data_IF_774832339996
#
_entry.id   IF_774832339996
#
_cell.length_a   1.000
_cell.length_b   1.000
_cell.length_c   1.000
_cell.angle_alpha   90.00
_cell.angle_beta   90.00
_cell.angle_gamma   90.00
#
_symmetry.space_group_name_H-M   'P 1'
#
loop_
_entity.id
_entity.type
_entity.pdbx_description
1 polymer ?
#
# COMPACT_ATOMS: atom_id res chain seq x y z
N UNK A 1 -4.27 -1.72 -68.95
CA UNK A 1 -2.94 -2.26 -69.18
C UNK A 1 -2.86 -3.24 -68.54
N UNK A 2 -2.47 -4.52 -69.24
CA UNK A 2 -2.67 -6.02 -68.44
C UNK A 2 -1.21 -6.05 -68.53
N UNK A 3 -0.30 -7.00 -68.25
CA UNK A 3 0.80 -7.93 -68.00
C UNK A 3 0.28 -9.41 -68.22
N UNK A 4 0.10 -10.11 -69.06
CA UNK A 4 -0.18 -11.27 -69.06
C UNK A 4 1.06 -12.28 -69.19
N UNK A 5 0.87 -13.96 -68.71
CA UNK A 5 1.93 -14.79 -68.73
C UNK A 5 1.83 -15.05 -70.56
N UNK A 6 2.44 -16.13 -70.84
CA UNK A 6 2.63 -16.63 -71.79
C UNK A 6 1.20 -17.31 -72.75
N UNK A 7 0.68 -17.81 -71.60
CA UNK A 7 -0.98 -18.15 -71.97
C UNK A 7 -1.93 -17.22 -72.17
N UNK A 8 -1.71 -16.19 -71.80
CA UNK A 8 -2.57 -14.72 -72.04
C UNK A 8 -3.37 -14.64 -71.35
N UNK A 9 -3.18 -15.12 -69.63
CA UNK A 9 -3.54 -14.63 -68.50
C UNK A 9 -3.24 -13.32 -67.66
N UNK A 10 -3.82 -12.91 -67.48
CA UNK A 10 -3.49 -11.28 -66.76
C UNK A 10 -3.26 -11.80 -65.60
N UNK A 11 -1.09 -11.36 -65.01
CA UNK A 11 -0.39 -10.95 -64.08
C UNK A 11 -0.51 -9.97 -63.64
N UNK A 12 -0.68 -9.13 -64.27
CA UNK A 12 -1.21 -7.62 -62.93
C UNK A 12 -2.38 -6.98 -64.36
N UNK A 13 -3.16 -6.47 -63.46
CA UNK A 13 -4.55 -6.08 -63.86
C UNK A 13 -5.35 -4.84 -63.47
N UNK A 14 -5.31 -3.45 -63.93
CA UNK A 14 -5.21 -2.79 -63.89
C UNK A 14 -7.21 -2.33 -63.75
N UNK A 15 -7.97 -1.98 -63.09
CA UNK A 15 -9.65 -2.13 -63.47
C UNK A 15 -9.95 -1.08 -62.09
N UNK A 16 -9.85 0.45 -62.50
CA UNK A 16 -10.96 1.47 -61.69
C UNK A 16 -9.99 1.71 -60.79
N UNK A 17 -8.91 2.28 -60.92
CA UNK A 17 -7.61 2.24 -59.54
C UNK A 17 -7.54 1.37 -58.45
N UNK A 18 -7.72 0.13 -59.21
CA UNK A 18 -7.28 -1.17 -58.56
C UNK A 18 -6.26 -1.83 -59.22
N UNK A 19 -5.63 -2.38 -59.01
CA UNK A 19 -4.05 -2.97 -58.98
C UNK A 19 -4.69 -4.29 -58.55
N UNK A 20 -5.03 -5.58 -59.92
CA UNK A 20 -4.54 -6.91 -59.19
C UNK A 20 -3.33 -7.70 -60.04
N UNK A 21 -2.51 -8.16 -58.55
CA UNK A 21 -1.54 -8.97 -59.36
C UNK A 21 -1.93 -10.31 -58.93
N UNK A 22 -2.30 -11.40 -59.90
CA UNK A 22 -2.30 -13.25 -59.89
C UNK A 22 -3.87 -13.36 -59.78
N UNK A 23 -4.38 -14.31 -59.95
CA UNK A 23 -5.64 -14.61 -59.16
C UNK A 23 -5.30 -15.60 -58.12
N UNK A 24 -7.08 -16.02 -58.10
CA UNK A 24 -7.11 -16.82 -57.23
C UNK A 24 -6.49 -18.62 -56.73
N UNK A 25 -5.40 -18.74 -56.12
CA UNK A 25 -4.79 -19.09 -55.56
C UNK A 25 -3.11 -19.43 -56.14
N UNK A 26 -2.40 -18.36 -56.71
CA UNK A 26 -1.37 -17.84 -57.45
C UNK A 26 -0.39 -17.93 -55.98
N UNK A 27 0.82 -17.63 -55.99
CA UNK A 27 1.79 -17.76 -55.05
C UNK A 27 2.23 -16.22 -55.99
N UNK A 28 2.47 -15.21 -54.88
CA UNK A 28 3.52 -14.08 -55.21
C UNK A 28 4.70 -13.99 -54.50
N UNK A 29 5.55 -14.20 -54.75
CA UNK A 29 7.11 -14.41 -54.20
C UNK A 29 7.81 -13.07 -54.72
N UNK A 30 8.38 -12.50 -53.74
CA UNK A 30 9.08 -11.72 -53.86
C UNK A 30 10.43 -12.47 -54.05
N UNK A 31 11.54 -11.62 -54.67
CA UNK A 31 12.79 -12.20 -54.51
C UNK A 31 13.68 -11.90 -53.70
N UNK A 32 14.95 -12.82 -53.00
CA UNK A 32 15.77 -12.95 -52.50
C UNK A 32 16.17 -11.29 -52.04
N UNK A 33 16.07 -10.76 -50.55
CA UNK A 33 16.52 -8.96 -50.72
C UNK A 33 15.24 -8.32 -50.78
N UNK A 34 14.13 -8.66 -51.46
CA UNK A 34 13.47 -7.86 -52.27
C UNK A 34 12.20 -7.29 -50.86
N UNK A 35 12.13 -6.20 -50.54
CA UNK A 35 11.41 -5.93 -49.47
C UNK A 35 10.04 -5.34 -50.16
N UNK A 36 8.62 -5.80 -49.47
CA UNK A 36 7.41 -4.69 -49.74
C UNK A 36 7.32 -3.70 -48.88
N UNK A 37 6.79 -2.94 -49.92
CA UNK A 37 5.70 -1.95 -48.57
C UNK A 37 4.50 -1.51 -49.25
N UNK A 38 3.71 -1.17 -48.31
CA UNK A 38 2.40 -0.88 -48.59
C UNK A 38 1.07 -2.14 -49.05
N UNK A 39 1.85 -3.38 -49.49
CA UNK A 39 0.97 -4.36 -49.44
C UNK A 39 1.13 -5.30 -48.28
N UNK A 40 0.39 -6.34 -47.82
CA UNK A 40 -0.20 -7.52 -46.77
C UNK A 40 -1.12 -7.23 -45.54
N UNK A 41 -0.59 -7.48 -44.77
CA UNK A 41 -1.47 -7.26 -43.32
C UNK A 41 -0.76 -6.19 -42.75
N UNK A 42 -1.23 -4.94 -42.42
CA UNK A 42 -1.12 -3.88 -41.27
C UNK A 42 -1.76 -4.74 -39.89
N UNK A 43 -0.60 -4.97 -39.46
CA UNK A 43 -0.86 -4.93 -37.56
C UNK A 43 -0.21 -6.49 -37.30
N UNK A 44 0.26 -7.48 -38.55
CA UNK A 44 0.37 -8.69 -38.25
C UNK A 44 1.86 -9.19 -38.34
N UNK A 45 2.12 -9.86 -37.71
CA UNK A 45 3.41 -10.40 -37.27
C UNK A 45 3.99 -11.54 -38.07
N UNK A 46 4.91 -12.15 -38.68
CA UNK A 46 5.35 -13.26 -39.72
C UNK A 46 5.66 -13.63 -38.44
N UNK A 47 5.23 -15.27 -37.59
CA UNK A 47 6.03 -15.18 -36.71
C UNK A 47 6.84 -16.92 -36.73
N UNK A 48 7.99 -16.94 -36.12
CA UNK A 48 9.11 -17.23 -36.88
C UNK A 48 9.40 -18.49 -36.20
N UNK A 49 8.39 -19.27 -36.74
CA UNK A 49 8.02 -21.03 -36.04
C UNK A 49 9.19 -22.60 -35.89
N UNK A 50 10.22 -21.69 -37.15
CA UNK A 50 11.53 -22.71 -37.39
C UNK A 50 12.48 -22.52 -36.40
N UNK A 51 12.57 -21.34 -35.27
CA UNK A 51 13.44 -20.87 -34.74
C UNK A 51 13.14 -20.66 -33.42
N UNK A 52 12.75 -21.27 -32.61
CA UNK A 52 12.22 -21.19 -31.02
C UNK A 52 13.57 -20.12 -30.35
N UNK A 53 13.28 -19.56 -29.64
CA UNK A 53 14.48 -18.72 -29.30
C UNK A 53 14.84 -18.97 -27.67
N UNK A 54 16.42 -19.67 -27.23
CA UNK A 54 16.66 -20.14 -26.35
C UNK A 54 17.48 -19.36 -25.65
N UNK A 55 18.14 -18.45 -25.87
CA UNK A 55 19.06 -17.38 -25.45
C UNK A 55 19.44 -15.97 -25.88
N UNK A 56 19.61 -15.21 -25.69
CA UNK A 56 19.48 -13.38 -25.99
C UNK A 56 19.25 -13.19 -27.31
N UNK A 57 18.57 -12.32 -28.00
CA UNK A 57 18.40 -12.48 -29.58
C UNK A 57 18.13 -10.58 -29.36
N UNK A 58 18.55 -10.41 -30.85
CA UNK A 58 17.94 -9.23 -31.58
C UNK A 58 16.65 -9.50 -32.22
N UNK A 59 15.55 -9.00 -31.97
CA UNK A 59 14.34 -8.93 -32.83
C UNK A 59 14.28 -8.21 -34.18
N UNK A 60 13.50 -8.56 -35.14
CA UNK A 60 13.17 -8.10 -36.51
C UNK A 60 12.32 -7.62 -36.15
N UNK A 61 12.02 -6.06 -37.08
CA UNK A 61 10.64 -5.56 -37.47
C UNK A 61 9.83 -6.25 -38.15
N UNK A 62 8.31 -6.87 -37.74
CA UNK A 62 7.45 -7.33 -38.76
C UNK A 62 7.65 -8.59 -38.22
N UNK A 63 8.07 -9.61 -36.97
CA UNK A 63 8.63 -10.94 -36.92
C UNK A 63 7.58 -10.52 -35.39
N UNK A 64 7.33 -12.42 -35.11
CA UNK A 64 6.95 -12.75 -34.08
C UNK A 64 7.81 -13.94 -33.73
N UNK A 65 8.14 -13.94 -32.41
CA UNK A 65 8.89 -15.07 -31.66
C UNK A 65 8.34 -15.76 -30.59
N UNK A 66 8.71 -17.47 -30.96
CA UNK A 66 8.16 -18.30 -29.88
C UNK A 66 9.80 -18.21 -29.01
N UNK A 67 9.27 -17.91 -27.46
CA UNK A 67 10.45 -17.82 -27.09
C UNK A 67 10.26 -19.21 -25.29
N UNK A 68 11.16 -19.75 -25.48
CA UNK A 68 11.73 -21.05 -24.31
C UNK A 68 12.62 -20.54 -23.33
N UNK A 69 12.17 -20.45 -22.51
CA UNK A 69 12.88 -20.22 -21.20
C UNK A 69 12.39 -21.00 -20.09
N UNK A 70 12.81 -22.30 -20.43
CA UNK A 70 13.02 -23.75 -19.16
C UNK A 70 14.46 -23.66 -19.03
N UNK A 71 15.24 -22.94 -19.24
CA UNK A 71 16.79 -23.37 -19.29
C UNK A 71 17.27 -22.35 -18.29
N UNK A 72 16.33 -21.00 -18.24
CA UNK A 72 16.82 -19.39 -17.84
C UNK A 72 16.79 -18.47 -18.28
N UNK A 73 16.60 -17.00 -17.64
CA UNK A 73 16.03 -16.16 -18.24
C UNK A 73 16.36 -15.80 -19.25
N UNK A 74 15.50 -14.97 -20.90
CA UNK A 74 16.00 -14.96 -21.85
C UNK A 74 15.75 -13.21 -21.83
N UNK A 75 17.15 -12.66 -23.42
CA UNK A 75 16.70 -11.16 -23.12
C UNK A 75 16.26 -11.04 -24.72
N UNK A 76 15.64 -10.25 -25.21
CA UNK A 76 14.94 -10.11 -26.65
C UNK A 76 15.18 -8.12 -26.73
N UNK A 77 16.12 -7.79 -27.80
CA UNK A 77 16.50 -6.73 -27.72
C UNK A 77 15.45 -6.40 -29.05
N UNK A 78 15.07 -5.07 -28.56
CA UNK A 78 13.92 -4.76 -29.94
C UNK A 78 14.98 -4.00 -30.88
N UNK A 79 14.58 -3.97 -32.31
CA UNK A 79 15.36 -3.63 -33.74
C UNK A 79 15.10 -1.71 -32.93
N UNK A 80 15.74 -1.11 -33.81
CA UNK A 80 15.73 0.13 -34.02
C UNK A 80 14.26 1.01 -34.45
N UNK A 81 13.69 1.57 -33.22
CA UNK A 81 12.24 1.90 -33.73
C UNK A 81 12.31 3.29 -34.96
N UNK A 82 11.03 2.66 -35.15
CA UNK A 82 10.30 3.59 -36.64
C UNK A 82 8.96 3.51 -36.56
N UNK A 83 8.45 4.56 -36.76
CA UNK A 83 6.17 4.53 -36.64
C UNK A 83 5.70 3.44 -37.52
N UNK A 84 5.34 2.53 -36.58
CA UNK A 84 4.31 1.57 -37.28
C UNK A 84 5.60 -0.07 -37.58
N UNK A 85 6.70 -0.06 -36.67
CA UNK A 85 7.50 -0.91 -36.76
C UNK A 85 6.60 -1.89 -35.50
N UNK A 86 6.70 -3.50 -35.35
CA UNK A 86 5.87 -4.29 -34.87
C UNK A 86 6.71 -5.46 -34.65
N UNK A 87 6.33 -6.29 -33.46
CA UNK A 87 7.73 -7.16 -33.08
C UNK A 87 6.62 -8.16 -31.74
N UNK A 88 6.50 -9.42 -31.95
CA UNK A 88 5.82 -9.88 -31.01
C UNK A 88 6.76 -11.29 -30.15
N UNK A 89 6.10 -11.35 -29.03
CA UNK A 89 6.84 -12.64 -28.38
C UNK A 89 5.81 -13.33 -27.61
N UNK A 90 5.66 -14.88 -27.28
CA UNK A 90 5.40 -15.77 -27.42
C UNK A 90 6.00 -17.07 -26.14
N UNK A 91 5.22 -16.72 -25.09
CA UNK A 91 5.89 -18.43 -24.02
C UNK A 91 5.75 -19.11 -25.01
N UNK A 92 7.00 -20.49 -25.39
CA UNK A 92 6.70 -21.67 -25.93
C UNK A 92 6.51 -22.69 -24.78
N UNK A 93 7.55 -22.67 -23.89
CA UNK A 93 7.63 -23.31 -22.36
C UNK A 93 6.62 -23.28 -21.29
N UNK A 94 5.82 -22.21 -21.75
CA UNK A 94 4.93 -21.85 -20.30
C UNK A 94 5.81 -21.33 -19.20
N UNK A 95 7.01 -20.88 -19.26
CA UNK A 95 7.96 -20.81 -18.39
C UNK A 95 8.15 -19.25 -18.11
N UNK A 96 7.74 -18.46 -18.54
CA UNK A 96 8.16 -17.25 -18.30
C UNK A 96 8.08 -17.05 -16.51
N UNK A 97 6.67 -17.47 -15.96
CA UNK A 97 6.49 -17.27 -14.91
C UNK A 97 8.31 -17.29 -13.69
N UNK A 98 8.54 -18.29 -14.22
CA UNK A 98 9.89 -18.88 -13.21
C UNK A 98 11.13 -18.54 -14.14
N UNK A 99 11.16 -17.93 -15.25
CA UNK A 99 12.23 -17.78 -15.73
C UNK A 99 11.90 -16.64 -16.76
N UNK A 100 11.74 -15.18 -16.96
CA UNK A 100 10.95 -13.80 -17.33
C UNK A 100 11.93 -13.89 -18.82
N UNK A 101 10.95 -13.88 -19.85
CA UNK A 101 11.24 -13.01 -20.56
C UNK A 101 11.23 -11.20 -20.37
N UNK A 102 12.92 -10.82 -20.75
CA UNK A 102 12.99 -9.27 -20.55
C UNK A 102 13.40 -8.63 -22.18
N UNK A 103 12.42 -7.65 -21.88
CA UNK A 103 12.51 -7.27 -23.96
C UNK A 103 12.93 -5.52 -23.28
N UNK A 104 14.21 -5.36 -24.04
CA UNK A 104 15.33 -4.26 -23.79
C UNK A 104 15.12 -3.57 -24.78
N UNK A 105 14.91 -2.34 -24.72
CA UNK A 105 14.69 -1.50 -25.99
C UNK A 105 16.18 -1.05 -26.68
N UNK A 106 16.34 -0.63 -27.51
CA UNK A 106 16.94 -0.31 -28.92
C UNK A 106 17.90 1.40 -28.45
N UNK A 107 19.03 1.20 -27.89
CA UNK A 107 19.60 2.51 -27.43
C UNK A 107 19.10 3.27 -26.52
N UNK A 108 18.75 4.71 -27.01
CA UNK A 108 18.08 5.69 -26.93
C UNK A 108 16.13 5.52 -26.55
N UNK A 109 16.21 4.14 -27.53
CA UNK A 109 14.36 3.93 -27.52
C UNK A 109 13.86 3.99 -26.40
N UNK A 110 12.19 4.36 -26.40
CA UNK A 110 11.66 3.88 -25.38
C UNK A 110 10.63 2.63 -24.98
N UNK A 111 10.42 2.05 -24.21
CA UNK A 111 9.29 1.39 -23.94
C UNK A 111 8.18 1.89 -23.17
N UNK A 112 6.98 2.20 -23.43
CA UNK A 112 5.62 2.98 -22.67
C UNK A 112 6.36 4.44 -22.16
N UNK A 113 7.04 5.24 -22.63
CA UNK A 113 7.56 6.56 -22.13
C UNK A 113 9.07 6.56 -21.47
N UNK A 114 9.79 5.43 -20.91
CA UNK A 114 11.26 5.31 -20.69
C UNK A 114 11.59 4.10 -21.40
N UNK A 115 13.26 4.70 -21.20
CA UNK A 115 14.12 3.74 -21.75
C UNK A 115 14.36 2.84 -20.65
N UNK A 116 13.89 1.82 -20.25
CA UNK A 116 13.83 0.45 -19.39
C UNK A 116 13.32 -0.56 -20.05
N UNK A 117 13.86 -1.66 -19.60
CA UNK A 117 13.25 -2.91 -20.25
C UNK A 117 12.09 -3.43 -19.65
N UNK A 118 11.43 -4.16 -20.33
CA UNK A 118 9.98 -4.60 -19.86
C UNK A 118 10.21 -6.19 -19.83
N UNK A 119 9.55 -6.72 -18.28
CA UNK A 119 9.39 -8.38 -18.49
C UNK A 119 8.11 -8.93 -18.61
N UNK A 120 8.56 -9.86 -19.61
CA UNK A 120 7.31 -10.74 -19.29
C UNK A 120 7.24 -11.80 -18.29
N UNK A 121 6.37 -12.21 -17.28
CA UNK A 121 6.97 -12.79 -16.04
C UNK A 121 5.43 -13.50 -16.18
N UNK A 122 4.66 -13.56 -16.97
CA UNK A 122 3.11 -14.69 -16.82
C UNK A 122 3.40 -15.46 -17.39
N UNK A 123 2.70 -16.69 -16.81
CA UNK A 123 2.59 -18.30 -17.81
C UNK A 123 2.03 -17.68 -18.66
N UNK A 124 2.83 -18.34 -20.04
CA UNK A 124 1.79 -18.42 -21.52
C UNK A 124 1.45 -17.37 -21.85
N UNK A 125 2.11 -16.32 -21.42
CA UNK A 125 2.19 -14.35 -21.88
C UNK A 125 2.55 -14.96 -22.60
N UNK A 126 1.70 -13.85 -23.80
CA UNK A 126 1.98 -13.30 -25.59
C UNK A 126 2.14 -11.69 -25.30
N UNK A 127 3.07 -11.12 -26.27
CA UNK A 127 2.93 -9.89 -26.22
C UNK A 127 3.34 -9.01 -27.46
N UNK A 128 2.30 -8.10 -28.31
CA UNK A 128 2.48 -7.50 -29.19
C UNK A 128 3.61 -6.11 -29.36
N UNK A 129 4.43 -5.40 -29.38
CA UNK A 129 5.04 -4.11 -29.43
C UNK A 129 4.74 -3.23 -30.69
N UNK A 130 4.69 -2.24 -30.79
CA UNK A 130 4.26 -1.51 -31.71
C UNK A 130 4.93 -0.19 -31.30
N UNK A 131 6.25 0.42 -32.47
CA UNK A 131 6.86 1.46 -32.08
C UNK A 131 5.60 2.62 -32.64
N UNK A 132 4.99 4.22 -31.85
CA UNK A 132 4.39 4.77 -32.18
C UNK A 132 5.52 6.18 -32.21
N UNK A 133 6.34 6.68 -31.45
CA UNK A 133 7.05 7.96 -31.99
C UNK A 133 8.16 7.66 -31.09
N UNK A 134 8.96 8.74 -31.07
CA UNK A 134 10.02 8.93 -29.86
C UNK A 134 9.60 9.28 -28.67
N UNK A 135 7.91 9.91 -28.13
CA UNK A 135 8.09 10.33 -26.69
C UNK A 135 7.71 9.00 -25.99
N UNK A 136 6.81 8.19 -26.83
CA UNK A 136 6.18 6.48 -26.07
C UNK A 136 7.00 5.69 -26.29
N UNK A 137 7.42 5.65 -27.62
CA UNK A 137 8.27 4.51 -27.91
C UNK A 137 7.54 3.49 -28.54
N UNK A 138 7.82 2.04 -27.70
CA UNK A 138 7.09 0.88 -27.94
C UNK A 138 6.27 0.55 -27.02
N UNK A 139 4.77 0.27 -27.19
CA UNK A 139 3.85 0.16 -26.90
C UNK A 139 3.47 -1.30 -27.24
N UNK A 140 3.26 -1.62 -25.65
CA UNK A 140 2.24 -3.14 -26.34
C UNK A 140 1.12 -3.03 -26.34
N UNK A 141 0.21 -3.67 -27.49
CA UNK A 141 -0.81 -3.29 -27.80
C UNK A 141 -2.02 -4.72 -27.57
N UNK A 142 -1.68 -5.72 -26.96
CA UNK A 142 -2.26 -7.05 -26.67
C UNK A 142 -2.73 -6.83 -24.87
N UNK A 143 -2.30 -6.29 -24.34
CA UNK A 143 -2.71 -6.05 -23.17
C UNK A 143 -1.85 -4.33 -22.35
N UNK A 144 -3.00 -3.90 -22.02
CA UNK A 144 -2.98 -2.21 -21.14
C UNK A 144 -2.14 -2.53 -19.80
N UNK A 145 -1.79 -3.38 -19.05
CA UNK A 145 -1.28 -3.53 -18.19
C UNK A 145 0.53 -4.13 -17.95
N UNK A 146 0.50 -4.66 -19.20
CA UNK A 146 1.92 -4.49 -19.48
C UNK A 146 2.80 -3.71 -20.52
N UNK A 147 2.38 -2.35 -20.46
CA UNK A 147 3.28 -1.38 -21.26
C UNK A 147 3.43 -0.36 -19.85
N UNK A 148 3.31 -0.40 -18.94
CA UNK A 148 3.88 -0.19 -17.49
C UNK A 148 5.19 -0.31 -17.67
N UNK A 149 5.72 0.39 -17.81
CA UNK A 149 7.78 0.49 -17.39
C UNK A 149 8.22 -0.35 -16.59
N UNK A 150 8.79 -1.28 -17.21
CA UNK A 150 9.61 -1.96 -15.99
C UNK A 150 10.60 -1.59 -15.21
N UNK A 151 9.80 -1.11 -13.49
CA UNK A 151 10.40 0.04 -13.27
C UNK A 151 11.06 -1.49 -12.02
N UNK A 152 12.44 -1.13 -11.48
CA UNK A 152 13.05 -2.06 -11.10
C UNK A 152 12.20 -1.70 -9.36
N UNK A 153 12.28 -3.00 -9.20
CA UNK A 153 11.43 -3.58 -7.71
C UNK A 153 12.24 -2.67 -6.69
N UNK A 154 11.99 -2.50 -5.38
CA UNK A 154 12.41 -1.41 -4.13
C UNK A 154 13.43 -2.94 -3.90
N UNK A 155 14.57 -2.51 -3.23
CA UNK A 155 15.88 -3.21 -2.27
C UNK A 155 16.03 -1.66 -1.35
N UNK A 156 15.68 -2.39 -0.18
CA UNK A 156 15.88 -1.55 1.01
C UNK A 156 16.25 -2.33 2.26
N UNK A 157 16.54 -1.55 3.27
CA UNK A 157 17.06 -1.98 4.65
C UNK A 157 16.22 -1.14 5.51
N UNK A 158 16.26 -1.47 6.87
CA UNK A 158 16.24 -0.73 7.92
C UNK A 158 14.54 -1.62 8.63
N UNK A 159 14.67 -1.40 9.84
CA UNK A 159 13.76 -1.88 10.68
C UNK A 159 13.84 -3.60 10.78
N UNK A 160 12.74 -4.17 11.52
CA UNK A 160 13.18 -5.55 11.24
C UNK A 160 12.15 -6.40 9.76
N UNK A 161 13.30 -6.94 8.95
CA UNK A 161 12.55 -7.40 8.26
C UNK A 161 12.09 -8.75 7.76
N UNK A 162 10.96 -9.03 7.17
CA UNK A 162 10.41 -10.47 7.19
C UNK A 162 10.14 -10.47 5.53
N UNK A 163 9.95 -11.78 4.97
CA UNK A 163 9.26 -11.93 3.55
C UNK A 163 7.88 -12.46 4.00
N UNK A 164 6.95 -12.04 3.40
CA UNK A 164 5.48 -12.78 3.43
C UNK A 164 5.41 -13.58 2.25
N UNK A 165 4.36 -14.37 2.08
CA UNK A 165 4.12 -14.99 0.86
C UNK A 165 5.01 -15.11 -0.53
N UNK A 166 6.17 -15.53 -0.27
CA UNK A 166 7.26 -15.40 -1.24
C UNK A 166 8.09 -14.43 -1.39
N UNK A 167 7.19 -13.09 -2.60
CA UNK A 167 7.09 -12.36 -2.82
C UNK A 167 7.36 -10.53 -2.19
N UNK A 168 6.87 -10.79 -0.65
CA UNK A 168 6.44 -9.59 -0.49
C UNK A 168 7.67 -9.44 0.80
N UNK A 169 8.46 -8.14 1.06
CA UNK A 169 9.27 -7.82 2.20
C UNK A 169 8.15 -6.68 2.49
N UNK A 170 8.62 -7.22 4.37
CA UNK A 170 7.93 -6.47 5.42
C UNK A 170 9.00 -6.06 6.63
N UNK A 171 8.89 -4.62 6.05
CA UNK A 171 9.64 -3.57 7.17
C UNK A 171 8.59 -3.33 8.40
N UNK A 172 8.82 -3.55 9.80
CA UNK A 172 8.54 -3.42 10.72
C UNK A 172 9.63 -2.60 11.76
N UNK A 173 9.24 -1.05 12.07
CA UNK A 173 9.56 -0.21 12.88
C UNK A 173 8.99 0.11 14.28
N UNK A 174 9.08 -0.13 15.13
CA UNK A 174 8.62 -0.26 16.69
C UNK A 174 9.49 0.82 17.81
N UNK A 175 10.62 1.49 17.08
CA UNK A 175 11.06 2.78 17.42
C UNK A 175 11.74 3.60 15.92
N UNK A 176 12.00 4.81 16.58
CA UNK A 176 12.88 5.61 15.69
C UNK A 176 13.83 4.54 14.54
N UNK A 177 13.78 5.10 13.54
CA UNK A 177 14.67 4.48 12.02
C UNK A 177 14.89 4.99 11.06
N UNK A 178 15.02 4.40 9.96
CA UNK A 178 15.54 5.02 8.34
C UNK A 178 15.14 3.64 7.91
N UNK A 179 14.51 4.20 6.42
CA UNK A 179 13.69 3.09 5.82
C UNK A 179 14.61 3.74 4.25
N UNK A 180 15.59 2.79 4.02
CA UNK A 180 16.96 2.92 3.11
C UNK A 180 16.75 2.67 1.84
N UNK A 181 16.28 2.79 0.94
CA UNK A 181 15.92 2.61 -0.41
C UNK A 181 17.64 2.62 -1.15
N UNK A 182 17.92 1.19 -1.78
CA UNK A 182 19.33 0.97 -2.17
C UNK A 182 19.07 1.08 -4.04
N UNK A 183 18.12 0.45 -4.57
CA UNK A 183 17.43 0.33 -5.46
C UNK A 183 16.19 0.35 -5.63
N UNK A 184 15.69 0.97 -6.63
CA UNK A 184 14.38 1.28 -7.02
C UNK A 184 14.17 2.24 -8.28
N UNK A 185 13.08 1.85 -8.98
CA UNK A 185 12.30 3.11 -9.90
C UNK A 185 11.20 2.67 -10.61
N UNK A 186 10.35 3.61 -11.71
CA UNK A 186 9.01 3.34 -11.78
C UNK A 186 7.93 3.20 -10.90
N UNK A 187 7.25 2.29 -11.52
CA UNK A 187 5.71 2.14 -10.64
C UNK A 187 6.17 0.51 -9.91
N UNK A 188 7.09 0.01 -9.92
CA UNK A 188 7.60 -1.12 -9.11
C UNK A 188 8.00 -0.79 -8.15
N UNK A 189 8.11 0.39 -8.14
CA UNK A 189 9.58 1.32 -6.59
C UNK A 189 8.29 1.97 -5.63
N UNK A 190 7.18 1.30 -5.58
CA UNK A 190 6.16 1.85 -4.61
C UNK A 190 5.78 1.08 -3.25
N UNK A 191 4.90 1.37 -2.39
CA UNK A 191 5.25 0.57 -0.69
C UNK A 191 4.03 1.08 -0.42
N UNK A 192 3.01 -0.08 -0.08
CA UNK A 192 1.80 0.09 1.01
C UNK A 192 2.35 0.50 2.11
N UNK A 193 1.74 1.07 3.10
CA UNK A 193 2.16 1.41 4.90
C UNK A 193 1.08 0.85 5.44
N UNK A 194 1.52 1.00 6.92
CA UNK A 194 0.78 1.21 7.75
C UNK A 194 1.30 1.86 8.86
N UNK A 195 0.52 3.40 9.32
CA UNK A 195 1.68 3.97 10.26
C UNK A 195 0.42 4.21 11.34
N UNK A 196 0.94 3.99 12.44
CA UNK A 196 0.19 4.26 14.11
C UNK A 196 0.72 4.91 15.10
N UNK A 197 0.20 6.45 15.20
CA UNK A 197 0.83 6.88 16.34
C UNK A 197 0.43 6.85 18.06
N UNK A 198 1.29 6.91 18.82
CA UNK A 198 1.49 6.90 19.92
C UNK A 198 -0.33 6.93 20.62
N UNK A 199 -0.96 6.10 21.25
CA UNK A 199 -1.81 6.03 22.18
C UNK A 199 -1.71 7.38 23.44
N UNK A 200 -2.95 8.03 24.05
CA UNK A 200 -3.10 8.64 24.75
C UNK A 200 -3.10 8.30 26.35
N UNK A 201 -2.83 8.89 27.47
CA UNK A 201 -2.85 8.14 28.72
C UNK A 201 -4.48 8.31 29.04
N UNK A 202 -4.74 7.56 29.76
CA UNK A 202 -6.14 7.81 31.06
C UNK A 202 -6.09 8.97 31.23
N UNK A 203 -6.82 9.31 31.94
CA UNK A 203 -7.14 10.08 33.37
C UNK A 203 -7.32 9.72 34.52
N UNK A 204 -6.82 10.36 35.50
CA UNK A 204 -7.31 9.76 36.81
C UNK A 204 -8.94 10.48 37.60
N UNK A 205 -9.28 10.26 38.57
CA UNK A 205 -10.44 10.70 39.51
C UNK A 205 -11.66 10.47 38.61
N UNK A 206 -12.63 9.72 38.29
CA UNK A 206 -13.48 9.51 37.77
C UNK A 206 -13.38 9.63 35.97
N UNK A 207 -11.83 9.80 35.59
CA UNK A 207 -11.40 10.26 34.48
C UNK A 207 -11.67 9.98 33.39
N UNK A 208 -12.01 9.65 31.96
CA UNK A 208 -11.97 9.29 30.62
C UNK A 208 -10.72 8.52 30.59
N UNK A 209 -10.80 7.14 29.35
CA UNK A 209 -10.17 6.46 29.23
C UNK A 209 -8.89 7.75 27.63
N UNK A 210 -7.54 7.09 27.58
CA UNK A 210 -6.76 7.41 26.62
C UNK A 210 -7.56 7.42 25.39
N UNK A 211 -7.20 8.20 24.27
CA UNK A 211 -7.66 8.02 22.77
C UNK A 211 -6.57 6.85 22.26
N UNK A 212 -6.64 6.01 21.24
CA UNK A 212 -5.87 5.31 20.10
C UNK A 212 -4.96 6.17 19.37
N UNK A 213 -3.76 6.11 18.97
CA UNK A 213 -3.17 7.00 17.84
C UNK A 213 -3.54 6.69 17.15
N UNK A 214 -3.55 7.99 15.79
CA UNK A 214 -3.73 7.73 14.69
C UNK A 214 -3.59 6.17 13.79
N UNK A 215 -4.49 6.05 13.04
CA UNK A 215 -3.97 4.65 12.57
C UNK A 215 -4.29 5.11 10.59
N UNK A 216 -3.13 4.82 10.07
CA UNK A 216 -2.99 5.26 8.46
C UNK A 216 -3.07 3.95 7.79
N UNK A 217 -3.13 3.27 6.81
CA UNK A 217 -2.72 2.49 6.28
C UNK A 217 -3.55 2.68 4.96
N UNK A 218 -2.22 2.12 3.74
CA UNK A 218 -2.63 1.68 2.29
C UNK A 218 -2.65 0.57 2.13
N UNK A 219 -3.23 0.11 0.80
CA UNK A 219 -3.00 -1.12 0.47
C UNK A 219 -3.46 -1.15 -1.04
N UNK A 220 -2.52 -2.00 -1.87
CA UNK A 220 -2.61 -2.16 -3.14
C UNK A 220 -2.49 -3.22 -4.02
N UNK A 221 -3.35 -4.75 -4.22
CA UNK A 221 -2.79 -5.69 -4.59
C UNK A 221 -1.60 -5.96 -5.55
N UNK A 222 -0.81 -4.93 -6.25
CA UNK A 222 -0.29 -4.95 -7.55
C UNK A 222 0.95 -4.58 -6.35
N UNK A 223 0.94 -4.00 -5.18
CA UNK A 223 2.26 -3.47 -4.58
C UNK A 223 2.40 -4.37 -3.34
N UNK A 224 1.96 -4.68 -2.85
CA UNK A 224 1.98 -5.55 -1.34
C UNK A 224 0.73 -6.82 -1.39
N UNK A 225 0.43 -7.23 -2.43
CA UNK A 225 -0.20 -8.72 -2.61
C UNK A 225 -1.63 -9.08 -2.07
N UNK A 226 -2.11 -9.75 -2.29
CA UNK A 226 -3.84 -9.94 -1.84
C UNK A 226 -3.30 -10.38 -0.19
N UNK A 227 -4.03 -9.02 0.41
CA UNK A 227 -4.26 -9.56 2.11
C UNK A 227 -5.53 -8.68 2.73
N UNK A 228 -6.11 -9.70 3.90
CA UNK A 228 -7.19 -8.27 4.27
C UNK A 228 -6.25 -6.97 4.85
N UNK A 229 -6.69 -5.84 4.06
CA UNK A 229 -6.48 -4.68 4.50
C UNK A 229 -7.41 -3.75 5.56
N UNK A 230 -7.35 -3.26 6.41
CA UNK A 230 -8.33 -2.22 7.25
C UNK A 230 -9.33 -1.97 5.92
N UNK A 231 -10.68 -1.65 6.99
CA UNK A 231 -12.06 -0.96 5.27
C UNK A 231 -11.63 0.76 5.65
N UNK A 232 -10.80 0.72 6.49
CA UNK A 232 -10.05 2.97 6.04
C UNK A 232 -8.87 2.60 4.97
N UNK A 233 -8.43 1.59 5.08
CA UNK A 233 -6.91 1.60 4.04
C UNK A 233 -7.27 3.02 2.54
N UNK A 234 -6.39 3.57 2.37
CA UNK A 234 -6.03 4.36 1.24
C UNK A 234 -5.89 3.41 -0.18
N UNK A 235 -6.26 3.71 -1.32
CA UNK A 235 -5.84 3.37 -2.30
C UNK A 235 -4.79 3.69 -3.21
N UNK A 236 -3.87 4.06 -2.46
CA UNK A 236 -2.82 4.92 -3.16
C UNK A 236 -1.72 4.84 -2.03
N UNK A 237 -0.69 4.38 -2.62
CA UNK A 237 1.06 3.68 -2.71
C UNK A 237 1.40 4.85 -2.25
N UNK A 238 2.83 4.97 -1.60
CA UNK A 238 3.82 5.86 -1.87
C UNK A 238 4.50 5.58 -2.46
N UNK A 239 5.48 6.43 -3.35
CA UNK A 239 6.90 6.41 -4.34
C UNK A 239 6.15 6.52 -5.87
N UNK A 240 6.57 6.52 -6.82
CA UNK A 240 7.87 5.88 -6.52
C UNK A 240 9.08 6.25 -6.22
N UNK A 241 9.71 5.46 -5.05
CA UNK A 241 11.47 5.62 -4.70
C UNK A 241 12.17 5.30 -5.65
N UNK A 242 12.77 6.37 -5.87
CA UNK A 242 14.56 5.98 -6.59
C UNK A 242 15.47 5.78 -5.64
N UNK A 243 16.54 5.30 -6.03
CA UNK A 243 17.82 4.73 -5.39
C UNK A 243 18.92 5.80 -5.67
N UNK A 244 19.98 5.50 -4.97
CA UNK A 244 19.33 5.54 -3.24
C UNK A 244 18.52 6.55 -2.68
N UNK A 245 17.98 6.74 -1.56
CA UNK A 245 17.02 7.48 -0.88
C UNK A 245 17.29 6.53 0.27
N UNK A 246 17.38 7.46 1.57
CA UNK A 246 17.09 7.32 2.96
C UNK A 246 15.76 8.16 3.67
N UNK A 247 14.69 7.66 4.01
CA UNK A 247 13.74 7.85 4.45
C UNK A 247 13.45 7.74 5.79
N UNK A 248 13.56 8.81 6.90
CA UNK A 248 13.25 8.68 8.35
C UNK A 248 11.78 8.22 8.53
N UNK A 249 11.73 7.41 9.69
CA UNK A 249 10.86 6.98 9.95
C UNK A 249 10.53 7.23 11.63
N UNK A 250 9.80 7.85 11.86
CA UNK A 250 9.37 8.55 13.32
C UNK A 250 8.22 7.60 14.29
N UNK A 251 8.57 6.54 15.18
CA UNK A 251 7.45 5.55 15.95
C UNK A 251 7.04 6.97 17.34
N UNK A 252 6.09 7.10 17.20
CA UNK A 252 5.39 7.67 18.25
C UNK A 252 5.30 7.10 19.82
N UNK A 253 5.66 7.83 20.76
CA UNK A 253 5.82 7.10 21.85
C UNK A 253 4.10 7.20 22.32
N UNK A 254 3.83 6.25 23.39
CA UNK A 254 2.71 6.71 23.98
C UNK A 254 2.91 7.38 25.67
N UNK A 255 1.70 8.24 25.32
CA UNK A 255 1.91 9.22 26.57
C UNK A 255 2.39 8.39 27.75
N UNK A 256 2.65 9.09 28.65
CA UNK A 256 3.04 8.73 30.33
C UNK A 256 1.68 8.45 30.84
N UNK A 257 1.63 7.54 31.82
CA UNK A 257 0.49 7.70 32.60
C UNK A 257 0.09 8.93 33.77
N UNK A 258 -1.40 9.28 34.25
CA UNK A 258 -1.15 10.41 35.39
C UNK A 258 -0.95 9.84 36.75
N UNK A 259 -0.20 10.49 37.64
CA UNK A 259 0.03 9.71 38.45
C UNK A 259 -1.08 10.43 39.64
N UNK A 260 -1.17 9.33 40.66
CA UNK A 260 -2.29 9.99 41.43
C UNK A 260 -1.74 11.32 42.43
N UNK A 261 -2.62 12.64 42.15
CA UNK A 261 -1.89 13.85 42.72
C UNK A 261 -3.51 14.33 43.74
N UNK A 262 -3.24 15.02 44.29
CA UNK A 262 -4.37 15.56 45.67
C UNK A 262 -4.75 16.69 44.02
N UNK A 263 -4.02 17.45 43.50
CA UNK A 263 -4.52 17.66 42.14
C UNK A 263 -5.15 17.24 41.28
N UNK A 264 -6.56 16.85 40.56
CA UNK A 264 -6.72 16.35 39.69
C UNK A 264 -5.99 16.63 37.88
N UNK A 265 -5.51 15.59 37.42
CA UNK A 265 -4.73 16.54 36.30
C UNK A 265 -5.62 15.48 35.08
N UNK A 266 -5.01 16.42 33.86
CA UNK A 266 -5.64 15.35 32.49
C UNK A 266 -4.59 14.00 32.23
N UNK A 267 -4.71 13.53 31.58
CA UNK A 267 -4.22 12.51 30.59
C UNK A 267 -3.08 13.51 30.17
N UNK A 268 -2.09 12.76 29.18
CA UNK A 268 -1.74 13.34 28.37
C UNK A 268 -1.65 12.80 27.02
N UNK A 269 -1.74 13.54 25.84
CA UNK A 269 -1.59 13.04 24.42
C UNK A 269 -0.22 12.40 23.93
N UNK A 270 -0.55 10.96 23.02
CA UNK A 270 0.32 10.51 22.60
C UNK A 270 1.18 11.52 21.70
N UNK A 271 2.12 10.64 21.19
CA UNK A 271 3.24 11.20 19.87
C UNK A 271 2.59 10.62 18.78
N UNK A 272 3.24 11.64 17.52
CA UNK A 272 3.36 11.26 16.22
C UNK A 272 3.94 10.49 15.72
N UNK A 273 3.41 9.39 14.80
CA UNK A 273 4.14 8.50 13.78
C UNK A 273 4.37 8.89 12.47
N UNK A 274 5.60 9.21 11.85
CA UNK A 274 5.66 9.81 10.28
C UNK A 274 6.57 8.40 9.13
N UNK A 275 6.23 8.21 8.07
CA UNK A 275 7.11 7.70 7.24
C UNK A 275 6.56 8.58 5.64
N UNK A 276 7.27 8.98 5.17
CA UNK A 276 7.66 10.15 4.07
C UNK A 276 7.13 11.01 4.44
N UNK A 277 5.61 11.07 3.62
CA UNK A 277 4.52 12.45 3.59
C UNK A 277 3.50 12.05 4.56
N UNK A 278 3.39 10.75 5.40
CA UNK A 278 2.48 10.27 6.04
C UNK A 278 2.74 10.63 7.23
N UNK A 279 1.88 11.03 8.12
CA UNK A 279 1.81 11.39 9.48
C UNK A 279 0.50 10.82 10.11
N UNK A 280 0.83 10.03 11.20
CA UNK A 280 -0.54 9.65 12.31
C UNK A 280 -0.29 10.59 13.50
N UNK A 281 -1.38 10.99 13.73
CA UNK A 281 -1.62 11.65 15.34
C UNK A 281 -1.26 11.13 16.30
N UNK A 282 -0.53 11.44 17.29
CA UNK A 282 -1.40 11.19 18.59
C UNK A 282 -2.41 10.88 18.93
N UNK A 283 -2.58 10.21 19.78
CA UNK A 283 -4.05 9.53 20.82
C UNK A 283 -4.41 10.91 21.71
N UNK A 284 -5.71 11.38 21.66
CA UNK A 284 -5.71 12.39 22.87
C UNK A 284 -6.06 12.01 24.11
N UNK A 285 -5.65 12.62 24.75
CA UNK A 285 -5.51 12.28 26.40
C UNK A 285 -7.21 12.31 26.81
N UNK A 286 -7.03 11.72 28.09
CA UNK A 286 -8.54 11.01 28.91
C UNK A 286 -8.52 12.10 29.64
N UNK A 287 -9.88 13.02 29.82
CA UNK A 287 -10.47 14.21 30.28
C UNK A 287 -10.33 13.91 31.79
N UNK A 288 -10.59 14.99 32.50
CA UNK A 288 -10.25 14.94 34.04
C UNK A 288 -12.12 15.50 34.94
N UNK A 289 -12.19 14.60 36.06
CA UNK A 289 -13.06 15.49 37.31
C UNK A 289 -12.39 16.04 38.30
N UNK A 290 -13.21 16.82 38.96
CA UNK A 290 -13.52 18.10 39.19
C UNK A 290 -12.16 19.08 40.29
N UNK A 291 -11.92 19.88 39.82
CA UNK A 291 -11.98 21.32 40.79
C UNK A 291 -10.73 22.08 40.15
N UNK A 292 -10.38 23.44 40.11
CA UNK A 292 -11.22 24.05 39.64
C UNK A 292 -12.14 24.26 38.51
N UNK A 293 -11.36 23.56 37.23
CA UNK A 293 -12.20 23.59 36.53
C UNK A 293 -11.67 22.24 35.87
N UNK A 294 -13.02 21.21 35.34
CA UNK A 294 -12.91 19.83 35.02
C UNK A 294 -12.88 19.94 33.27
N UNK A 295 -11.97 19.25 32.84
CA UNK A 295 -11.79 19.25 31.34
C UNK A 295 -12.35 18.14 30.60
N UNK A 296 -12.89 18.32 29.34
CA UNK A 296 -13.12 17.98 28.15
C UNK A 296 -12.12 16.65 27.79
N UNK A 297 -11.96 15.30 27.28
CA UNK A 297 -11.41 14.40 26.49
C UNK A 297 -10.49 15.52 25.66
N UNK A 298 -9.42 14.83 25.39
CA UNK A 298 -8.46 15.89 24.62
C UNK A 298 -8.74 15.04 22.84
N UNK A 299 -8.54 16.12 21.69
CA UNK A 299 -8.54 15.63 20.55
C UNK A 299 -7.35 14.92 20.02
N UNK A 300 -7.46 13.33 19.31
CA UNK A 300 -6.04 13.61 18.50
C UNK A 300 -6.33 12.57 17.68
N UNK A 301 -5.45 11.61 16.90
CA UNK A 301 -5.91 10.58 15.95
C UNK A 301 -7.00 9.77 16.55
N UNK A 302 -7.13 9.10 17.48
CA UNK A 302 -8.57 9.17 18.35
C UNK A 302 -8.54 10.25 19.60
N UNK A 303 -10.47 10.59 19.73
CA UNK A 303 -10.16 11.62 20.94
C UNK A 303 -10.08 10.94 22.14
N UNK A 304 -9.63 11.47 23.25
CA UNK A 304 -10.11 10.96 24.63
C UNK A 304 -11.57 10.82 25.21
N UNK A 305 -11.64 9.94 25.87
CA UNK A 305 -12.81 9.92 26.81
C UNK A 305 -13.33 10.73 27.36
N UNK A 306 -14.57 11.68 27.84
CA UNK A 306 -15.00 12.61 28.78
C UNK A 306 -15.08 12.25 30.14
N UNK A 307 -14.70 12.98 31.12
CA UNK A 307 -15.32 12.80 32.59
C UNK A 307 -16.10 13.62 33.05
N UNK A 308 -16.32 12.67 34.10
CA UNK A 308 -17.72 13.32 35.42
C UNK A 308 -17.14 14.74 35.50
N UNK A 309 -18.60 15.66 35.43
CA UNK A 309 -20.08 15.45 35.43
C UNK A 309 -20.30 16.03 33.92
N UNK A 310 -20.78 15.09 32.72
CA UNK A 310 -21.23 15.55 31.56
C UNK A 310 -19.94 16.21 30.29
N UNK A 311 -19.08 15.45 30.45
CA UNK A 311 -17.66 16.05 29.55
C UNK A 311 -17.72 15.19 28.71
N UNK A 312 -17.82 16.05 27.35
CA UNK A 312 -17.51 15.42 26.18
C UNK A 312 -16.13 15.01 26.13
N UNK A 313 -16.44 14.17 25.48
CA UNK A 313 -15.05 13.32 24.90
C UNK A 313 -14.08 14.10 24.12
N UNK A 314 -12.98 14.04 23.68
CA UNK A 314 -12.21 14.78 22.47
C UNK A 314 -12.72 14.39 20.99
N UNK A 315 -12.41 15.11 20.24
CA UNK A 315 -12.72 14.74 18.78
C UNK A 315 -11.56 13.73 18.17
N UNK A 316 -12.24 12.97 17.40
CA UNK A 316 -10.83 12.23 16.96
C UNK A 316 -10.56 12.78 15.56
N UNK A 317 -9.99 12.14 14.48
CA UNK A 317 -9.26 12.34 13.29
C UNK A 317 -8.58 13.71 13.59
N UNK A 318 -7.82 13.98 14.35
CA UNK A 318 -7.36 15.90 14.77
C UNK A 318 -6.00 15.69 14.36
N UNK A 319 -5.10 16.13 13.65
CA UNK A 319 -6.03 16.96 12.26
C UNK A 319 -6.29 16.11 11.44
N UNK A 320 -7.37 16.80 10.37
CA UNK A 320 -8.23 16.02 9.76
C UNK A 320 -7.72 15.46 8.36
N UNK A 321 -8.18 14.06 8.72
CA UNK A 321 -7.24 13.56 7.17
C UNK A 321 -8.06 12.67 6.55
N UNK A 322 -8.02 12.10 5.30
CA UNK A 322 -8.41 11.50 4.45
C UNK A 322 -8.11 10.29 3.58
N UNK A 323 -8.38 8.92 4.27
CA UNK A 323 -9.46 8.40 5.42
C UNK A 323 -8.81 8.88 6.70
N UNK A 324 -10.19 8.88 7.43
CA UNK A 324 -10.02 9.08 9.22
C UNK A 324 -9.48 7.93 9.28
N UNK A 325 -8.56 9.16 10.65
CA UNK A 325 -7.69 8.13 11.70
C UNK A 325 -7.73 7.60 12.69
N UNK A 326 -8.52 8.09 12.74
CA UNK A 326 -9.75 7.59 14.06
C UNK A 326 -11.06 8.56 14.81
N UNK A 327 -11.84 7.55 15.42
CA UNK A 327 -13.08 8.25 16.13
C UNK A 327 -12.96 8.79 17.45
N UNK A 328 -14.09 9.53 18.13
CA UNK A 328 -14.25 10.74 19.04
C UNK A 328 -14.24 9.49 20.14
N UNK A 329 -14.08 10.19 21.26
CA UNK A 329 -13.94 9.29 22.98
C UNK A 329 -15.47 9.74 23.10
N UNK A 330 -15.84 8.86 23.47
CA UNK A 330 -17.72 8.41 24.71
C UNK A 330 -17.23 9.84 25.76
N UNK A 331 -18.94 10.14 25.53
CA UNK A 331 -19.23 11.39 26.70
C UNK A 331 -19.59 10.82 27.53
N UNK A 332 -19.07 11.50 28.75
CA UNK A 332 -19.43 11.11 30.24
C UNK A 332 -20.98 11.40 30.52
N UNK A 333 -21.82 10.80 31.23
CA UNK A 333 -22.80 11.25 32.13
C UNK A 333 -22.84 11.73 32.73
N UNK A 334 -23.85 12.09 34.27
CA UNK A 334 -23.94 12.84 35.23
C UNK A 334 -23.32 12.22 36.80
N UNK A 335 -23.23 10.61 36.34
CA UNK A 335 -22.89 9.59 37.22
C UNK A 335 -21.76 8.90 37.44
N UNK A 336 -20.90 9.97 38.03
CA UNK A 336 -19.59 9.72 38.91
C UNK A 336 -18.87 8.05 38.01
N UNK A 337 -18.16 8.56 36.55
CA UNK A 337 -17.84 7.76 36.06
C UNK A 337 -17.30 8.72 34.42
N UNK A 338 -16.29 7.87 34.01
CA UNK A 338 -15.56 8.17 32.91
C UNK A 338 -15.61 7.48 31.58
N UNK A 339 -16.09 8.35 30.16
CA UNK A 339 -16.51 7.47 29.62
C UNK A 339 -14.67 6.94 28.16
N UNK A 340 -15.11 6.11 27.74
CA UNK A 340 -14.31 5.35 26.71
C UNK A 340 -13.24 5.91 25.70
N UNK A 341 -11.89 6.23 25.40
CA UNK A 341 -11.60 7.03 24.91
C UNK A 341 -11.83 6.36 23.20
N UNK A 342 -12.01 6.98 22.43
CA UNK A 342 -12.08 6.67 20.57
C UNK A 342 -10.72 5.85 20.10
N UNK A 343 -11.21 4.46 19.32
CA UNK A 343 -10.47 3.78 18.86
C UNK A 343 -10.56 3.62 17.14
N UNK A 344 -9.36 3.47 16.56
CA UNK A 344 -9.03 3.86 15.15
C UNK A 344 -10.59 3.04 14.56
N UNK A 345 -11.13 2.01 14.68
CA UNK A 345 -12.17 1.63 14.22
C UNK A 345 -13.49 1.52 15.18
N UNK A 346 -13.69 2.51 15.97
CA UNK A 346 -15.21 2.92 16.90
C UNK A 346 -15.09 3.85 17.72
N UNK A 347 -16.19 4.62 17.81
CA UNK A 347 -16.26 5.44 18.73
C UNK A 347 -15.83 4.96 20.24
N UNK A 348 -15.27 6.07 21.57
CA UNK A 348 -15.42 5.35 23.01
C UNK A 348 -16.89 5.15 23.18
N UNK A 349 -17.18 3.94 24.32
CA UNK A 349 -18.34 4.11 24.52
C UNK A 349 -18.38 5.33 25.56
N UNK A 350 -19.46 5.78 25.63
CA UNK A 350 -20.13 6.92 26.92
C UNK A 350 -20.67 6.17 28.30
N UNK A 351 -20.19 6.70 29.44
CA UNK A 351 -20.46 6.59 30.56
C UNK A 351 -22.61 6.18 31.14
N UNK A 352 -22.66 5.54 31.88
CA UNK A 352 -24.18 5.57 32.05
C UNK A 352 -23.76 4.87 33.69
N UNK A 353 -25.26 5.67 34.56
CA UNK A 353 -25.18 5.05 35.79
C UNK A 353 -24.11 4.45 37.01
N UNK A 354 -23.28 5.44 37.04
CA UNK A 354 -21.72 4.87 37.81
C UNK A 354 -21.27 3.56 36.83
N UNK A 355 -21.46 3.28 35.56
CA UNK A 355 -21.02 2.37 34.99
C UNK A 355 -20.05 3.45 33.98
N UNK A 356 -18.65 2.63 33.81
CA UNK A 356 -17.77 3.61 32.66
C UNK A 356 -18.05 2.94 31.92
N UNK A 357 -17.62 4.10 30.92
CA UNK A 357 -17.51 3.72 28.96
C UNK A 357 -16.24 2.95 28.67
N UNK A 358 -16.98 1.88 27.85
CA UNK A 358 -15.68 1.02 27.55
C UNK A 358 -15.07 1.66 26.25
N UNK A 359 -13.51 1.85 25.74
CA UNK A 359 -12.88 1.38 25.03
C UNK A 359 -13.21 1.47 23.35
N UNK A 360 -13.23 2.43 22.52
CA UNK A 360 -13.56 1.98 21.12
C UNK A 360 -12.19 1.14 20.03
N UNK A 361 -13.52 0.27 19.46
CA UNK A 361 -12.57 -0.82 18.85
C UNK A 361 -11.61 -0.15 18.07
N UNK A 362 -10.23 -1.21 17.76
CA UNK A 362 -8.88 -0.97 16.84
C UNK A 362 -9.89 -1.08 15.42
N UNK A 363 -8.61 -1.39 14.46
CA UNK A 363 -8.97 -1.98 13.28
C UNK A 363 -7.91 -3.42 13.44
N UNK A 364 -8.42 -3.96 12.29
CA UNK A 364 -7.83 -5.36 11.78
C UNK A 364 -7.02 -5.17 10.78
N UNK A 365 -5.68 -5.77 10.54
CA UNK A 365 -4.99 -5.54 8.98
C UNK A 365 -4.06 -7.03 9.12
N UNK A 366 -3.40 -7.56 8.01
CA UNK A 366 -3.06 -9.09 7.38
C UNK A 366 -1.48 -7.89 7.19
N UNK A 367 -1.07 -7.27 7.02
CA UNK A 367 -0.22 -6.28 6.32
C UNK A 367 1.19 -6.71 7.04
N UNK A 368 1.38 -7.13 8.00
CA UNK A 368 2.88 -8.06 8.38
C UNK A 368 2.81 -9.97 7.93
N UNK A 369 1.79 -10.09 7.32
CA UNK A 369 1.41 -11.57 7.21
C UNK A 369 0.32 -12.62 7.87
N UNK A 370 -0.01 -11.73 8.71
CA UNK A 370 -1.03 -12.19 9.76
C UNK A 370 -1.97 -11.20 10.15
N UNK A 371 -3.33 -11.64 10.69
CA UNK A 371 -4.27 -10.66 11.11
C UNK A 371 -3.63 -10.43 12.52
N UNK A 372 -3.50 -8.75 12.75
CA UNK A 372 -3.24 -8.11 14.18
C UNK A 372 -4.30 -6.92 13.93
N UNK A 373 -4.99 -6.80 15.16
CA UNK A 373 -6.01 -5.67 15.55
C UNK A 373 -4.66 -4.76 16.36
N UNK A 374 -5.15 -3.35 16.03
CA UNK A 374 -3.93 -2.27 16.70
C UNK A 374 -5.33 -1.18 16.78
N UNK A 375 -5.17 -0.57 17.14
CA UNK A 375 -5.59 0.98 17.50
C UNK A 375 -6.62 0.86 18.68
N UNK A 376 -7.18 0.24 19.67
CA UNK A 376 -7.76 0.26 20.86
C UNK A 376 -7.71 1.31 21.80
N UNK A 377 -8.59 2.16 22.12
CA UNK A 377 -9.32 3.06 22.61
C UNK A 377 -9.36 2.80 24.14
N UNK A 378 -8.92 3.52 25.21
CA UNK A 378 -8.85 2.98 26.58
C UNK A 378 -10.18 2.97 27.47
N UNK A 379 -10.39 2.04 28.29
CA UNK A 379 -11.64 2.69 29.38
C UNK A 379 -11.90 3.18 29.93
N UNK A 380 -12.81 4.13 30.54
CA UNK A 380 -13.09 4.60 31.25
C UNK A 380 -12.97 4.54 32.35
N UNK A 381 -13.04 5.10 33.89
CA UNK A 381 -12.72 4.66 35.53
C UNK A 381 -14.67 5.26 35.79
N UNK A 382 -14.75 3.93 36.26
CA UNK A 382 -16.27 3.90 37.25
C UNK A 382 -16.12 3.83 38.53
N UNK A 383 -17.63 4.21 39.34
CA UNK A 383 -17.30 3.78 40.36
C UNK A 383 -17.94 2.68 40.69
N UNK A 384 -18.39 1.73 40.25
CA UNK A 384 -19.27 0.08 40.33
C UNK A 384 -18.31 -0.61 39.46
N UNK A 385 -17.79 0.09 38.03
CA UNK A 385 -17.08 -0.90 36.88
C UNK A 385 -15.96 0.11 36.63
N UNK A 386 -14.99 -0.55 35.99
CA UNK A 386 -14.47 0.13 34.98
C UNK A 386 -14.55 -0.25 33.58
N UNK A 387 -14.37 0.79 32.82
CA UNK A 387 -14.54 0.16 31.08
C UNK A 387 -13.82 -0.75 30.71
N UNK A 388 -13.96 -1.93 29.97
CA UNK A 388 -13.08 -2.37 29.14
C UNK A 388 -12.46 -1.89 28.07
N UNK A 389 -11.33 -2.69 28.20
CA UNK A 389 -10.26 -1.78 27.18
C UNK A 389 -10.96 -2.17 25.81
N UNK A 390 -10.48 -0.89 24.95
CA UNK A 390 -11.18 -1.53 23.47
C UNK A 390 -10.18 -2.18 22.96
N UNK A 391 -10.78 -3.32 22.08
CA UNK A 391 -9.91 -4.39 21.25
C UNK A 391 -9.22 -3.63 20.21
N UNK A 392 -7.89 -4.34 19.91
CA UNK A 392 -6.63 -4.21 19.52
C UNK A 392 -5.81 -3.10 20.18
N UNK A 393 -5.35 -3.27 21.51
CA UNK A 393 -4.59 -2.79 22.51
C UNK A 393 -4.73 -1.62 23.46
N UNK A 394 -6.08 -1.46 23.61
CA UNK A 394 -6.31 -0.68 24.78
C UNK A 394 -6.39 -1.03 25.88
N UNK A 395 -5.92 0.02 27.00
CA UNK A 395 -5.99 -0.53 28.85
C UNK A 395 -7.48 -0.42 29.32
N UNK A 396 -7.62 -1.27 30.07
CA UNK A 396 -8.55 -1.36 30.44
C UNK A 396 -8.89 -0.16 31.95
N UNK A 397 -10.02 0.03 32.18
CA UNK A 397 -10.22 1.42 33.02
C UNK A 397 -10.49 0.84 34.60
N UNK A 398 -10.10 1.28 35.56
CA UNK A 398 -9.94 1.03 37.05
C UNK A 398 -11.03 1.44 38.16
N UNK A 399 -11.20 0.75 38.97
CA UNK A 399 -11.92 1.05 39.86
C UNK A 399 -11.90 1.06 41.37
N UNK A 400 -10.73 0.29 41.92
CA UNK A 400 -9.65 0.34 43.26
C UNK A 400 -9.81 1.30 43.55
N UNK A 401 -9.54 1.93 44.73
CA UNK A 401 -9.13 2.90 46.10
C UNK A 401 -7.94 3.26 46.00
N UNK A 402 -6.55 2.12 45.80
CA UNK A 402 -5.19 2.98 45.63
C UNK A 402 -4.59 1.78 44.56
N UNK A 403 -3.59 1.51 43.78
CA UNK A 403 -2.79 0.83 43.35
C UNK A 403 -2.88 1.22 41.71
N UNK A 404 -1.97 0.56 41.19
CA UNK A 404 -1.82 -0.17 39.24
C UNK A 404 -2.39 -0.70 39.04
N UNK A 405 -3.21 -1.56 38.18
CA UNK A 405 -3.55 -2.16 37.58
C UNK A 405 -3.04 -2.52 36.63
N UNK A 406 -2.55 -3.97 36.45
CA UNK A 406 -1.66 -4.26 35.38
C UNK A 406 -2.44 -4.71 34.26
N UNK A 407 -3.30 -4.07 33.60
CA UNK A 407 -4.32 -4.02 32.63
C UNK A 407 -4.27 -2.80 31.99
N UNK A 408 -4.48 -1.55 32.63
CA UNK A 408 -4.60 -0.17 32.28
C UNK A 408 -3.92 0.44 31.10
N UNK A 409 -2.59 0.20 31.18
CA UNK A 409 -1.62 0.66 30.30
C UNK A 409 -2.40 0.14 28.88
N UNK A 410 -1.88 1.21 27.61
CA UNK A 410 -2.09 0.78 26.40
C UNK A 410 -1.21 -0.85 26.11
N UNK A 411 -1.09 -1.39 24.85
CA UNK A 411 -0.20 -2.72 24.44
C UNK A 411 0.86 -1.65 23.88
N UNK A 412 2.32 -1.88 24.01
CA UNK A 412 2.96 -1.43 23.32
C UNK A 412 2.95 -1.47 21.46
N UNK A 413 3.56 -0.60 20.46
CA UNK A 413 3.12 -1.16 19.19
C UNK A 413 1.59 -1.49 18.92
N UNK A 414 0.94 -0.86 19.32
CA UNK A 414 -0.24 -0.94 18.59
C UNK A 414 -1.20 0.43 18.54
N UNK A 415 -0.60 1.46 19.09
CA UNK A 415 -0.86 2.86 19.38
C UNK A 415 -2.25 2.97 20.72
N UNK A 416 -2.17 1.86 21.27
CA UNK A 416 -3.34 1.73 21.97
C UNK A 416 -3.76 2.89 23.15
N UNK A 417 -4.78 3.62 23.77
CA UNK A 417 -5.18 4.55 24.77
C UNK A 417 -4.84 3.70 26.09
N UNK A 418 -4.66 4.47 26.52
CA UNK A 418 -4.61 4.15 28.05
C UNK A 418 -5.88 4.15 28.96
N UNK A 419 -5.70 3.04 29.55
CA UNK A 419 -7.20 3.12 30.99
C UNK A 419 -7.25 3.95 31.80
N UNK A 420 -8.35 4.73 32.04
CA UNK A 420 -8.36 5.48 33.28
C UNK A 420 -8.42 4.91 34.73
N UNK A 421 -7.71 5.36 35.74
CA UNK A 421 -8.45 5.18 37.05
C UNK A 421 -9.18 6.17 38.08
N UNK A 422 -9.96 5.66 38.97
CA UNK A 422 -10.57 6.19 40.38
C UNK A 422 -9.66 6.88 41.00
N UNK A 423 -8.58 6.16 41.61
CA UNK A 423 -7.84 7.22 42.84
C UNK A 423 -6.17 6.06 42.59
N UNK A 424 -6.03 5.98 41.60
CA UNK A 424 -4.72 5.83 41.14
C UNK A 424 -3.62 6.41 40.35
N UNK A 425 -2.51 5.86 39.94
CA UNK A 425 -2.08 6.00 38.76
C UNK A 425 -2.84 5.49 37.55
N UNK A 426 -2.95 5.99 36.18
CA UNK A 426 -3.64 5.82 35.36
C UNK A 426 -2.68 5.14 34.48
N UNK A 427 -3.74 4.59 33.36
CA UNK A 427 -2.72 4.14 31.98
C UNK A 427 -2.26 4.75 31.22
N UNK A 428 -0.78 4.22 31.22
CA UNK A 428 0.20 4.37 30.02
C UNK A 428 -0.96 4.48 28.18
N UNK A 429 -0.41 5.24 27.77
CA UNK A 429 -0.73 4.92 26.22
C UNK A 429 0.33 4.14 25.66
N UNK A 430 -0.22 2.78 24.91
CA UNK A 430 1.08 2.16 24.43
C UNK A 430 1.76 3.01 22.88
N UNK A 431 3.14 2.95 22.35
CA UNK A 431 3.71 3.05 21.71
C UNK A 431 2.88 2.71 20.30
N UNK A 432 3.12 3.13 19.23
CA UNK A 432 2.81 4.02 17.75
C UNK A 432 3.62 2.70 16.91
N UNK A 433 3.35 2.16 16.13
CA UNK A 433 4.34 1.31 15.15
C UNK A 433 4.10 2.00 13.42
N UNK A 434 5.31 1.70 12.76
CA UNK A 434 5.11 2.11 11.65
C UNK A 434 5.67 0.50 10.47
N UNK A 435 4.70 0.22 9.66
CA UNK A 435 5.16 -1.28 8.88
C UNK A 435 5.22 -1.00 7.67
N UNK A 436 6.08 -1.41 6.77
CA UNK A 436 5.88 -0.80 5.61
C UNK A 436 5.73 -2.54 4.65
N UNK A 437 5.03 -2.62 3.53
CA UNK A 437 5.27 -3.75 2.82
C UNK A 437 5.13 -3.20 1.25
N UNK A 438 6.07 -4.29 0.29
CA UNK A 438 6.06 -4.55 -0.96
C UNK A 438 6.89 -5.18 -1.27
N UNK A 439 6.42 -5.43 -3.17
CA UNK A 439 6.96 -6.58 -3.61
C UNK A 439 8.05 -6.14 -4.02
N UNK A 440 9.00 -7.39 -4.05
CA UNK A 440 10.39 -7.44 -3.98
C UNK A 440 11.24 -8.38 -5.48
N UNK A 441 10.27 -9.13 -6.03
CA UNK A 441 10.57 -9.77 -7.23
C UNK A 441 8.93 -10.28 -7.92
#
# INVERSE_FOLDING_TARGET
NNVQNQCGQNIINENSNTITIGASGDTIALASGASQSGFGREGSVNWQTGSIKTSTFTAVSGEGYFVDTSSGAVTANLPAGSAGAIVAFSDYARTFNSNNLTVSPNGSNKIGGTNDTVLLDIEGQAATFVYVDDTQGWINVQNAEDTEAAGTFITATGGTISTVCTNFKVHVFTGPGTFCVSAGAGPKSKVDYLVIGGGGSGANNRGGGGGAGGYRESHTASISGCYTAAPTASSTPLGPFTGPTAIPVTVGAGAAGTPNSPTNRPGSSGSVSTFSTISSAGGGFGGYSPSPTPGAGGPGGSGGGGAYPNLAGGTGNTPPVIPSQGNDGGTSSSSNSGSGGGGAGATGGASSNCTAGNGGAGLTTEITGSSVQRGGGGGGSGNSSGGSAGAGGGGAGYVGPSGTNPNDDGTANTGGGGGAARNGLSGAGGSGIVVIRYKFQ
#
